data_IF_879723047653
#
_entry.id   IF_879723047653
#
_cell.length_a   1.000
_cell.length_b   1.000
_cell.length_c   1.000
_cell.angle_alpha   90.00
_cell.angle_beta   90.00
_cell.angle_gamma   90.00
#
_symmetry.space_group_name_H-M   'P 1'
#
loop_
_entity.id
_entity.type
_entity.pdbx_description
1 polymer ?
#
# COMPACT_ATOMS: atom_id res chain seq x y z
N UNK A 1 18.48 -11.49 -20.87
CA UNK A 1 19.29 -12.40 -21.05
C UNK A 1 19.88 -12.31 -19.97
N UNK A 2 19.40 -13.31 -19.02
CA UNK A 2 19.72 -13.34 -17.62
C UNK A 2 21.27 -14.57 -17.80
N UNK A 3 22.01 -14.23 -17.00
CA UNK A 3 23.21 -14.94 -16.54
C UNK A 3 23.06 -16.05 -15.59
N UNK A 4 22.84 -16.96 -16.04
CA UNK A 4 22.48 -17.98 -15.04
C UNK A 4 22.72 -19.69 -15.99
N UNK A 5 22.93 -19.34 -16.57
CA UNK A 5 22.60 -20.61 -17.28
C UNK A 5 23.97 -21.56 -17.39
N UNK A 6 25.16 -21.38 -16.58
CA UNK A 6 26.34 -22.11 -16.96
C UNK A 6 26.64 -22.38 -15.57
N UNK A 7 26.03 -24.09 -14.79
CA UNK A 7 26.47 -24.53 -13.65
C UNK A 7 25.45 -26.01 -13.88
N UNK A 8 26.32 -27.08 -14.81
CA UNK A 8 25.14 -28.55 -14.39
C UNK A 8 25.65 -28.98 -12.78
N UNK A 9 26.35 -28.33 -12.05
CA UNK A 9 25.99 -28.87 -10.52
C UNK A 9 24.90 -28.18 -9.86
N UNK A 10 24.07 -26.64 -10.47
CA UNK A 10 23.47 -26.05 -9.78
C UNK A 10 21.78 -26.37 -8.97
N UNK A 11 21.10 -27.43 -9.75
CA UNK A 11 20.50 -28.46 -9.44
C UNK A 11 20.42 -28.85 -7.83
N UNK A 12 21.54 -29.16 -7.51
CA UNK A 12 21.42 -29.64 -6.11
C UNK A 12 21.23 -28.54 -5.25
N UNK A 13 22.63 -27.54 -5.26
CA UNK A 13 22.72 -26.21 -4.68
C UNK A 13 21.43 -25.55 -4.73
N UNK A 14 20.18 -25.22 -5.41
CA UNK A 14 19.29 -24.88 -5.63
C UNK A 14 18.37 -24.87 -5.38
N UNK A 15 17.86 -27.10 -5.35
CA UNK A 15 17.55 -26.92 -3.94
C UNK A 15 17.57 -27.10 -2.76
N UNK A 16 18.98 -27.17 -2.12
CA UNK A 16 19.51 -27.03 -1.21
C UNK A 16 19.11 -25.44 -0.87
N UNK A 17 19.45 -24.21 -1.42
CA UNK A 17 18.61 -23.10 -0.91
C UNK A 17 17.62 -22.97 -0.97
N UNK A 18 16.63 -23.24 -2.18
CA UNK A 18 15.29 -23.43 -1.82
C UNK A 18 14.59 -23.98 0.05
N UNK A 19 14.72 -25.30 -0.04
CA UNK A 19 14.51 -25.80 1.24
C UNK A 19 14.59 -25.13 2.19
N UNK A 20 16.19 -24.19 2.29
CA UNK A 20 16.67 -23.16 3.17
C UNK A 20 15.57 -21.67 3.59
N UNK A 21 15.31 -21.42 2.41
CA UNK A 21 14.28 -20.48 2.33
C UNK A 21 13.02 -20.65 3.10
N UNK A 22 12.74 -22.08 2.51
CA UNK A 22 11.72 -22.33 3.03
C UNK A 22 11.51 -22.75 4.10
N UNK A 23 12.36 -23.24 4.97
CA UNK A 23 12.32 -24.10 6.12
C UNK A 23 12.52 -22.68 6.64
N UNK A 24 12.98 -21.54 6.59
CA UNK A 24 13.64 -20.22 7.44
C UNK A 24 12.08 -19.38 7.54
N UNK A 25 11.20 -19.35 6.44
CA UNK A 25 10.17 -18.84 6.22
C UNK A 25 9.12 -19.45 6.76
N UNK A 26 8.65 -20.32 7.06
CA UNK A 26 7.89 -21.72 7.69
C UNK A 26 8.34 -22.04 8.85
N UNK A 27 9.53 -21.94 9.67
CA UNK A 27 9.81 -22.54 10.94
C UNK A 27 10.08 -21.19 11.96
N UNK A 28 10.68 -20.10 11.20
CA UNK A 28 11.12 -19.42 12.08
C UNK A 28 12.84 -19.79 12.03
N UNK A 29 13.53 -18.50 12.77
CA UNK A 29 14.80 -18.62 13.27
C UNK A 29 15.02 -17.89 14.79
N UNK A 30 15.81 -18.08 15.56
CA UNK A 30 16.36 -17.76 16.58
C UNK A 30 17.85 -16.56 16.02
N UNK A 31 17.49 -15.38 16.77
CA UNK A 31 18.78 -14.75 16.55
C UNK A 31 18.85 -14.13 18.34
N UNK A 32 19.91 -14.37 19.13
CA UNK A 32 20.16 -13.81 20.37
C UNK A 32 18.96 -15.05 21.22
N UNK A 33 18.64 -14.29 22.15
CA UNK A 33 17.31 -14.50 23.38
C UNK A 33 15.75 -14.51 22.41
N UNK A 34 15.97 -13.93 20.87
CA UNK A 34 14.60 -14.38 20.46
C UNK A 34 14.69 -15.04 19.45
N UNK A 35 12.86 -15.55 19.22
CA UNK A 35 12.69 -16.14 18.11
C UNK A 35 12.16 -15.37 16.75
N UNK A 36 12.16 -15.54 15.87
CA UNK A 36 11.52 -14.56 15.08
C UNK A 36 10.58 -15.55 14.23
N UNK A 37 9.83 -15.22 13.27
CA UNK A 37 8.64 -15.88 12.76
C UNK A 37 8.29 -14.78 11.41
N UNK A 38 7.52 -15.75 10.48
CA UNK A 38 7.09 -14.68 9.09
C UNK A 38 5.69 -13.97 9.62
N UNK A 39 6.04 -13.10 9.30
CA UNK A 39 5.09 -11.92 9.13
C UNK A 39 4.49 -11.53 8.04
N UNK A 40 4.94 -10.84 7.14
CA UNK A 40 4.15 -10.62 5.98
C UNK A 40 5.57 -9.99 4.83
N UNK A 41 5.21 -9.37 3.49
CA UNK A 41 5.75 -9.18 2.93
C UNK A 41 5.14 -8.03 2.00
N UNK A 42 5.77 -7.10 1.04
CA UNK A 42 5.89 -6.20 0.19
C UNK A 42 5.76 -6.26 -1.34
N UNK A 43 5.66 -5.90 -2.41
CA UNK A 43 6.09 -6.37 -3.75
C UNK A 43 7.39 -5.78 -4.14
N UNK A 44 7.36 -4.77 -3.36
CA UNK A 44 9.15 -4.20 -3.71
C UNK A 44 10.02 -5.52 -2.64
N UNK A 45 9.12 -5.58 -1.62
CA UNK A 45 10.13 -6.42 -0.54
C UNK A 45 10.63 -7.93 -1.42
N UNK A 46 9.88 -8.38 -2.12
CA UNK A 46 9.65 -9.56 -2.67
C UNK A 46 10.63 -9.23 -3.82
N UNK A 47 11.06 -7.85 -4.70
CA UNK A 47 11.90 -8.22 -5.96
C UNK A 47 13.57 -7.83 -5.28
N UNK A 48 13.26 -7.31 -4.00
CA UNK A 48 14.38 -7.19 -3.14
C UNK A 48 14.86 -8.35 -2.58
N UNK A 49 14.40 -9.08 -2.70
CA UNK A 49 14.56 -10.69 -1.96
C UNK A 49 14.77 -10.65 -0.09
N UNK A 50 13.78 -10.29 0.41
CA UNK A 50 13.40 -8.97 1.32
C UNK A 50 12.24 -9.64 2.24
N UNK A 51 11.87 -9.78 3.62
CA UNK A 51 10.22 -10.17 3.90
C UNK A 51 10.29 -9.21 5.24
N UNK A 52 9.26 -8.98 6.04
CA UNK A 52 9.31 -9.04 7.69
C UNK A 52 9.11 -10.28 8.78
N UNK A 53 10.08 -10.19 9.24
CA UNK A 53 9.67 -10.66 10.56
C UNK A 53 9.99 -10.54 11.62
N UNK A 54 8.70 -11.12 12.35
CA UNK A 54 8.45 -10.60 13.81
C UNK A 54 9.56 -11.20 15.00
N UNK A 55 9.69 -10.72 16.28
CA UNK A 55 10.60 -11.42 17.29
C UNK A 55 8.66 -11.99 18.16
N UNK A 56 8.99 -12.92 18.28
CA UNK A 56 7.62 -13.21 18.92
C UNK A 56 7.80 -13.19 20.36
N UNK A 57 6.90 -12.85 21.40
CA UNK A 57 6.67 -13.21 22.66
C UNK A 57 5.63 -13.54 23.18
N UNK A 58 5.84 -13.84 24.88
CA UNK A 58 4.34 -14.55 25.56
C UNK A 58 3.27 -13.83 25.31
N UNK A 59 2.13 -14.52 24.69
CA UNK A 59 1.10 -12.97 24.03
C UNK A 59 0.86 -12.42 23.22
N UNK A 60 1.98 -12.29 22.20
CA UNK A 60 2.25 -11.44 20.97
C UNK A 60 2.88 -12.52 19.87
N UNK A 61 2.37 -13.22 18.62
CA UNK A 61 2.53 -13.76 17.53
C UNK A 61 2.63 -13.07 16.35
N UNK A 62 3.04 -12.92 15.11
CA UNK A 62 2.71 -12.63 13.83
C UNK A 62 1.40 -12.86 13.52
N UNK A 63 0.93 -14.29 14.00
CA UNK A 63 -0.50 -14.26 13.76
C UNK A 63 -1.83 -13.72 14.47
N UNK A 64 -1.18 -13.29 15.57
CA UNK A 64 -2.18 -12.08 16.81
C UNK A 64 -1.75 -10.55 15.88
N UNK A 65 -0.62 -10.11 15.53
CA UNK A 65 -0.46 -9.18 14.54
C UNK A 65 -1.08 -9.00 13.04
N UNK A 66 -1.64 -10.07 12.79
CA UNK A 66 -1.81 -10.31 11.84
C UNK A 66 -4.00 -10.01 11.55
N UNK A 67 -4.27 -11.22 12.74
CA UNK A 67 -5.85 -10.93 13.27
C UNK A 67 -6.13 -9.30 13.86
N UNK A 68 -4.87 -8.43 14.46
CA UNK A 68 -5.68 -6.71 14.77
C UNK A 68 -5.24 -6.47 14.00
N UNK A 69 -4.64 -6.41 12.56
CA UNK A 69 -4.76 -5.77 11.65
C UNK A 69 -6.08 -5.18 10.89
N UNK A 70 -6.64 -6.87 11.01
CA UNK A 70 -7.99 -6.83 10.23
C UNK A 70 -8.35 -8.19 9.71
N UNK A 71 -10.05 -8.02 9.64
CA UNK A 71 -10.19 -9.61 8.92
C UNK A 71 -10.18 -9.63 7.62
N UNK A 72 -9.28 -10.61 6.88
CA UNK A 72 -8.63 -10.77 5.85
C UNK A 72 -9.54 -12.30 4.91
N UNK A 73 -10.33 -12.83 5.86
CA UNK A 73 -10.90 -13.83 5.80
C UNK A 73 -11.77 -14.02 3.82
N UNK A 74 -12.05 -12.71 3.74
CA UNK A 74 -12.61 -12.82 2.58
C UNK A 74 -11.70 -12.65 1.03
N UNK A 75 -10.64 -12.66 1.38
CA UNK A 75 -9.82 -12.95 0.27
C UNK A 75 -9.13 -13.80 0.08
N UNK A 76 -9.82 -14.81 -0.88
CA UNK A 76 -9.42 -16.09 -1.28
C UNK A 76 -8.04 -16.32 -2.21
N UNK A 77 -8.37 -15.20 -3.40
CA UNK A 77 -6.72 -15.71 -4.14
C UNK A 77 -5.58 -14.97 -2.83
N UNK A 78 -4.45 -15.92 -3.05
CA UNK A 78 -3.36 -15.75 -2.19
C UNK A 78 -2.30 -14.89 -2.39
N UNK A 79 -2.44 -14.47 -3.74
CA UNK A 79 -1.58 -13.24 -4.40
C UNK A 79 -2.30 -12.00 -3.84
N UNK A 80 -4.00 -12.00 -3.93
CA UNK A 80 -4.35 -10.72 -3.29
C UNK A 80 -4.09 -10.47 -1.99
N UNK A 81 -4.20 -11.33 -0.75
CA UNK A 81 -4.10 -11.24 0.32
C UNK A 81 -2.36 -10.64 0.53
N UNK A 82 -1.57 -11.72 0.03
CA UNK A 82 -0.25 -11.21 0.57
C UNK A 82 -0.35 -9.52 -0.34
N UNK A 83 -0.59 -9.34 -1.16
CA UNK A 83 -0.18 -7.74 -1.85
C UNK A 83 -1.15 -6.83 -0.91
N UNK A 84 -2.21 -7.70 -0.15
CA UNK A 84 -3.18 -6.45 1.04
C UNK A 84 -2.53 -6.37 2.19
N UNK A 85 -1.68 -7.59 2.67
CA UNK A 85 -1.39 -8.08 3.78
C UNK A 85 0.05 -7.16 3.65
N UNK A 86 0.95 -7.22 3.14
CA UNK A 86 1.91 -6.25 2.75
C UNK A 86 1.49 -4.72 3.22
N UNK A 87 0.65 -4.18 2.15
CA UNK A 87 -0.06 -2.89 1.85
C UNK A 87 -0.21 -2.44 4.12
N UNK A 88 -0.17 -3.31 4.81
CA UNK A 88 -0.78 -3.05 6.05
C UNK A 88 0.61 -2.37 6.90
N UNK A 89 1.86 -2.59 6.33
CA UNK A 89 3.17 -2.42 6.65
C UNK A 89 3.39 -1.20 6.25
N UNK A 90 2.69 -0.71 5.38
CA UNK A 90 3.53 1.21 4.71
C UNK A 90 3.40 1.81 5.10
N UNK A 91 5.05 2.62 5.80
CA UNK A 91 4.92 3.38 6.90
C UNK A 91 4.13 4.14 6.26
N UNK A 92 3.49 5.21 7.60
CA UNK A 92 2.52 6.10 7.32
C UNK A 92 2.43 7.14 8.68
N UNK A 93 2.28 8.31 8.69
CA UNK A 93 2.29 8.88 10.19
C UNK A 93 0.93 8.88 10.50
N UNK A 94 0.67 8.29 11.66
CA UNK A 94 -0.90 8.30 12.47
C UNK A 94 -1.31 9.63 12.56
N UNK A 95 -2.17 10.36 12.36
CA UNK A 95 -2.95 11.32 12.71
C UNK A 95 -3.84 11.51 14.00
N UNK A 96 -5.09 11.37 13.30
CA UNK A 96 -6.41 11.84 14.23
C UNK A 96 -7.03 10.46 14.02
N UNK A 97 -8.21 10.47 15.41
CA UNK A 97 -8.92 9.28 14.93
C UNK A 97 -10.16 9.59 14.47
N UNK A 98 -10.87 8.58 13.69
CA UNK A 98 -12.19 9.08 13.30
C UNK A 98 -12.86 7.77 13.38
N UNK A 99 -14.09 8.38 14.42
CA UNK A 99 -15.02 7.51 14.69
C UNK A 99 -16.09 7.33 13.19
N UNK A 100 -16.16 5.86 13.52
CA UNK A 100 -17.46 5.61 12.48
C UNK A 100 -18.86 6.42 12.44
N UNK A 101 -18.94 7.17 13.19
CA UNK A 101 -20.10 7.80 12.69
C UNK A 101 -19.70 9.03 12.11
N UNK A 102 -18.53 9.66 11.98
CA UNK A 102 -18.42 10.66 11.41
C UNK A 102 -17.25 10.14 10.02
N UNK A 103 -18.09 9.06 9.43
CA UNK A 103 -17.37 9.20 8.58
C UNK A 103 -18.85 8.44 7.49
N UNK A 104 -19.08 9.24 5.99
CA UNK A 104 -20.09 8.77 5.08
C UNK A 104 -19.47 7.55 4.25
N UNK A 105 -19.94 6.43 3.64
CA UNK A 105 -20.14 5.79 2.57
C UNK A 105 -20.94 5.87 1.22
N UNK A 106 -20.30 6.76 0.65
CA UNK A 106 -21.04 6.82 -0.66
C UNK A 106 -21.06 5.88 -1.86
N UNK A 107 -21.76 5.21 -2.79
CA UNK A 107 -21.83 4.97 -3.83
C UNK A 107 -20.69 5.34 -5.34
N UNK A 108 -20.21 4.46 -5.78
CA UNK A 108 -18.98 4.90 -6.99
C UNK A 108 -19.57 5.53 -8.11
N UNK A 109 -19.01 6.61 -8.43
CA UNK A 109 -19.40 6.99 -9.62
C UNK A 109 -19.36 6.13 -10.68
N UNK A 110 -20.28 6.14 -12.02
CA UNK A 110 -20.28 5.12 -12.81
C UNK A 110 -21.18 5.82 -13.86
N UNK A 111 -20.79 5.75 -15.18
CA UNK A 111 -21.76 6.15 -15.95
C UNK A 111 -22.86 4.69 -16.16
N UNK A 112 -24.13 5.71 -16.98
CA UNK A 112 -24.98 4.30 -17.16
C UNK A 112 -24.48 3.85 -18.23
N UNK A 113 -24.54 2.46 -18.83
CA UNK A 113 -24.28 1.75 -19.96
C UNK A 113 -22.67 0.80 -20.01
N UNK A 114 -21.80 1.57 -18.88
CA UNK A 114 -20.29 0.90 -18.58
C UNK A 114 -20.63 0.61 -16.86
N UNK A 115 -19.69 -0.72 -17.21
CA UNK A 115 -19.13 -1.64 -15.96
C UNK A 115 -18.15 -0.68 -14.66
N UNK A 116 -17.54 0.42 -15.79
CA UNK A 116 -16.65 0.98 -15.68
C UNK A 116 -16.69 2.20 -14.34
N UNK A 117 -15.63 2.49 -12.94
CA UNK A 117 -15.72 2.89 -11.93
C UNK A 117 -14.59 4.40 -12.09
N UNK A 118 -15.58 5.41 -12.41
CA UNK A 118 -14.79 6.45 -12.62
C UNK A 118 -13.69 6.84 -10.98
N UNK A 119 -14.65 6.24 -10.08
CA UNK A 119 -14.19 7.19 -8.35
C UNK A 119 -13.30 6.73 -7.82
N UNK A 120 -12.53 5.55 -8.72
CA UNK A 120 -12.06 4.49 -8.17
C UNK A 120 -10.71 4.52 -7.56
N UNK A 121 -10.76 4.52 -5.80
CA UNK A 121 -9.87 5.47 -5.27
C UNK A 121 -9.44 6.53 -4.66
N UNK A 122 -10.74 7.67 -4.79
CA UNK A 122 -10.99 8.69 -4.49
C UNK A 122 -11.60 9.17 -3.91
N UNK A 123 -11.88 9.47 -2.45
CA UNK A 123 -12.70 9.94 -1.66
C UNK A 123 -12.66 11.68 -1.16
N UNK A 124 -13.41 11.66 -0.30
CA UNK A 124 -13.54 13.72 0.22
C UNK A 124 -12.80 13.59 1.70
N UNK A 125 -12.39 14.55 2.35
CA UNK A 125 -12.13 14.92 3.55
C UNK A 125 -12.74 16.05 3.63
N UNK A 126 -13.20 16.54 4.87
CA UNK A 126 -13.82 18.16 5.53
C UNK A 126 -12.96 19.09 5.08
N UNK A 127 -13.20 20.35 5.03
CA UNK A 127 -11.97 21.03 4.89
C UNK A 127 -11.39 21.25 6.53
N UNK A 128 -12.21 21.45 7.27
CA UNK A 128 -11.93 21.57 8.86
C UNK A 128 -10.50 20.46 9.66
N UNK A 129 -11.35 19.31 9.41
CA UNK A 129 -10.52 18.03 9.39
C UNK A 129 -9.31 17.80 8.50
N UNK A 130 -8.98 18.45 7.57
CA UNK A 130 -8.01 18.44 6.77
C UNK A 130 -6.87 19.32 7.36
N UNK A 131 -7.52 20.48 7.77
CA UNK A 131 -6.63 21.60 8.15
C UNK A 131 -6.23 20.52 9.83
N UNK A 132 -6.52 20.07 10.57
CA UNK A 132 -5.97 19.36 11.42
C UNK A 132 -4.93 18.07 11.45
N UNK A 133 -5.99 17.55 10.30
CA UNK A 133 -4.47 16.42 9.96
C UNK A 133 -2.91 17.35 9.12
N UNK A 134 -3.18 18.37 8.35
CA UNK A 134 -2.11 19.07 7.81
C UNK A 134 -1.40 19.37 9.28
N UNK A 135 -2.10 19.65 10.35
CA UNK A 135 -1.26 20.29 11.12
C UNK A 135 -0.49 19.30 12.42
N UNK A 136 -1.40 17.92 12.12
CA UNK A 136 -0.57 17.12 13.10
C UNK A 136 0.43 16.83 11.98
N UNK A 137 0.40 16.92 10.82
CA UNK A 137 1.32 16.30 9.75
C UNK A 137 2.57 17.18 9.77
N UNK A 138 2.43 18.14 10.40
CA UNK A 138 3.42 19.25 10.70
C UNK A 138 3.78 20.13 9.67
N UNK A 139 2.89 20.69 8.88
CA UNK A 139 2.27 21.31 7.59
C UNK A 139 1.94 22.35 8.27
N UNK A 140 2.63 23.95 7.41
CA UNK A 140 1.79 25.02 7.29
C UNK A 140 0.86 25.59 6.66
N UNK A 141 0.67 24.38 5.39
CA UNK A 141 -0.54 24.45 5.02
C UNK A 141 -1.37 23.97 5.02
N UNK A 142 -2.36 23.49 4.29
CA UNK A 142 -3.41 22.51 3.42
C UNK A 142 -3.24 22.21 2.28
N UNK A 143 -2.41 20.96 2.14
CA UNK A 143 -2.67 20.34 1.19
C UNK A 143 -4.00 20.22 0.59
N UNK A 144 -4.06 20.12 -1.01
CA UNK A 144 -5.58 19.69 -1.45
C UNK A 144 -5.88 18.71 -1.40
N UNK A 145 -4.88 17.20 -1.25
CA UNK A 145 -5.20 16.10 -1.55
C UNK A 145 -4.17 15.23 -0.19
N UNK A 146 -4.49 14.41 0.28
CA UNK A 146 -3.74 13.21 0.75
C UNK A 146 -4.12 11.94 0.55
N UNK A 147 -3.00 10.69 0.57
CA UNK A 147 -3.02 9.46 0.36
C UNK A 147 -2.78 8.86 1.55
N UNK A 148 -4.05 8.00 2.14
CA UNK A 148 -4.55 8.18 3.64
C UNK A 148 -4.53 6.47 3.56
N UNK A 149 -4.38 5.71 4.52
CA UNK A 149 -4.81 4.42 4.91
C UNK A 149 -6.01 4.77 6.62
N UNK A 150 -7.16 3.94 6.16
CA UNK A 150 -8.10 4.35 7.74
C UNK A 150 -8.69 3.27 7.77
N UNK A 151 -8.22 2.40 8.68
CA UNK A 151 -8.84 0.85 8.56
C UNK A 151 -8.59 0.23 7.74
N UNK A 152 -9.30 -0.05 7.06
CA UNK A 152 -9.28 -1.46 5.70
C UNK A 152 -9.33 -0.40 4.04
N UNK A 153 -9.48 0.64 4.54
CA UNK A 153 -9.37 1.48 3.73
C UNK A 153 -8.29 2.05 3.00
N UNK A 154 -7.94 2.08 1.55
CA UNK A 154 -7.11 2.66 1.00
C UNK A 154 -6.96 3.39 -0.35
N UNK A 155 -6.93 4.70 -0.32
CA UNK A 155 -7.83 5.64 -0.80
C UNK A 155 -6.78 7.19 -0.80
N UNK A 156 -7.01 8.11 -1.75
CA UNK A 156 -6.50 9.56 -1.94
C UNK A 156 -8.21 10.22 -1.57
N UNK A 157 -8.06 11.09 -0.54
CA UNK A 157 -9.10 12.01 -0.40
C UNK A 157 -9.15 13.38 -0.52
N UNK A 158 -9.80 14.02 -1.41
CA UNK A 158 -9.52 15.08 -1.47
C UNK A 158 -10.21 16.19 -0.68
N UNK A 159 -9.44 17.61 -0.39
CA UNK A 159 -10.25 18.59 0.47
C UNK A 159 -11.56 19.08 -0.13
N UNK A 160 -12.76 18.72 0.50
CA UNK A 160 -14.32 19.17 0.28
C UNK A 160 -14.43 20.17 1.10
N UNK A 161 -14.96 21.84 0.28
CA UNK A 161 -15.42 22.27 1.51
C UNK A 161 -16.78 22.53 2.22
N UNK A 162 -17.54 21.82 1.10
CA UNK A 162 -18.80 21.90 1.57
C UNK A 162 -19.39 20.25 2.59
N UNK A 163 -18.39 19.18 2.69
CA UNK A 163 -18.82 17.95 3.63
C UNK A 163 -18.49 18.59 4.86
N UNK A 164 -19.80 18.00 5.57
CA UNK A 164 -19.63 17.83 6.97
C UNK A 164 -19.09 16.68 7.34
N UNK A 165 -18.85 15.48 6.72
CA UNK A 165 -18.48 14.87 7.17
C UNK A 165 -16.90 14.52 7.33
N UNK A 166 -16.09 14.00 8.40
CA UNK A 166 -14.74 14.18 8.31
C UNK A 166 -14.26 13.15 7.01
N UNK A 167 -14.36 11.97 6.73
CA UNK A 167 -14.33 11.42 5.39
C UNK A 167 -15.12 10.88 5.16
N UNK A 168 -15.19 11.45 3.57
CA UNK A 168 -16.25 10.45 2.81
C UNK A 168 -15.53 9.65 1.53
N UNK A 169 -16.29 7.85 2.04
CA UNK A 169 -15.28 6.95 1.43
C UNK A 169 -16.13 6.42 0.72
N UNK A 170 -15.71 5.56 -0.23
CA UNK A 170 -16.41 4.56 -1.10
C UNK A 170 -15.74 3.01 -0.63
N UNK A 171 -17.33 2.52 -1.42
CA UNK A 171 -17.33 0.53 -1.16
C UNK A 171 -15.49 0.23 -2.41
N UNK A 172 -15.03 0.96 -3.04
CA UNK A 172 -14.29 -0.07 -4.35
C UNK A 172 -12.92 0.51 -3.15
N UNK A 173 -12.66 1.20 -2.20
CA UNK A 173 -11.85 1.72 -1.62
C UNK A 173 -11.10 1.00 -0.39
N UNK A 174 -12.45 -0.29 0.30
CA UNK A 174 -12.40 -1.39 1.13
C UNK A 174 -11.48 -2.21 0.82
N UNK A 175 -10.27 -2.51 1.35
CA UNK A 175 -9.82 -3.50 1.01
C UNK A 175 -9.62 -5.06 1.77
N UNK A 176 -10.22 -4.89 3.14
CA UNK A 176 -10.55 -5.89 3.72
C UNK A 176 -11.38 -5.36 5.28
N UNK A 177 -12.08 -5.95 6.08
CA UNK A 177 -12.53 -5.33 7.37
C UNK A 177 -11.75 -5.05 8.31
N UNK A 178 -11.87 -3.71 9.18
CA UNK A 178 -10.78 -3.55 10.39
C UNK A 178 -11.94 -2.63 11.69
N UNK A 179 -11.69 -3.03 12.38
CA UNK A 179 -12.12 -1.92 13.83
C UNK A 179 -11.28 -0.55 14.01
N UNK A 180 -10.11 -0.43 12.94
CA UNK A 180 -9.31 0.01 13.38
C UNK A 180 -9.56 1.43 12.95
N UNK A 181 -9.87 2.84 13.60
CA UNK A 181 -10.06 3.98 13.58
C UNK A 181 -9.11 5.60 13.54
N UNK A 182 -8.05 4.48 13.31
CA UNK A 182 -6.58 5.26 13.46
C UNK A 182 -6.65 6.14 11.42
N UNK A 183 -6.94 7.40 11.58
CA UNK A 183 -6.28 7.77 9.97
C UNK A 183 -4.45 8.01 10.23
N UNK A 184 -3.98 7.35 9.00
CA UNK A 184 -2.88 7.50 8.66
C UNK A 184 -2.64 8.09 7.26
N UNK A 185 -1.71 8.79 7.27
CA UNK A 185 -1.53 9.83 6.12
C UNK A 185 -0.15 9.27 5.35
N UNK A 186 -0.16 8.61 4.34
CA UNK A 186 1.27 8.21 3.34
C UNK A 186 1.75 9.21 2.79
N UNK A 187 1.21 10.01 1.81
CA UNK A 187 1.71 11.38 1.62
C UNK A 187 0.65 12.02 1.49
N UNK A 188 0.84 13.71 0.85
CA UNK A 188 -0.53 14.34 0.73
C UNK A 188 0.44 15.47 -0.73
N UNK A 189 -0.59 16.19 -1.68
CA UNK A 189 -0.30 16.69 -2.56
C UNK A 189 0.99 18.06 -2.22
N UNK A 190 2.23 17.79 -2.86
CA UNK A 190 3.31 19.08 -3.32
C UNK A 190 3.64 18.74 -4.85
N UNK A 191 4.56 19.90 -4.60
CA UNK A 191 5.19 19.74 -6.20
C UNK A 191 6.12 18.74 -5.99
N UNK A 192 6.19 18.17 -7.15
CA UNK A 192 7.18 16.88 -7.54
C UNK A 192 8.01 17.42 -8.73
N UNK A 193 9.24 17.31 -8.78
CA UNK A 193 9.73 17.60 -9.93
C UNK A 193 9.33 15.94 -11.01
N UNK A 194 9.25 16.53 -12.50
CA UNK A 194 9.04 14.94 -13.41
C UNK A 194 9.71 15.51 -14.18
N UNK A 195 10.48 13.89 -14.35
CA UNK A 195 11.51 14.14 -15.51
C UNK A 195 10.95 13.43 -16.59
N UNK A 196 11.31 12.99 -17.56
CA UNK A 196 11.56 12.38 -19.07
C UNK A 196 12.27 11.11 -18.65
N UNK A 197 11.51 9.76 -18.63
CA UNK A 197 12.27 8.65 -18.15
C UNK A 197 12.27 7.99 -19.72
N UNK A 198 12.95 6.71 -20.05
CA UNK A 198 13.47 6.12 -20.72
C UNK A 198 11.82 5.37 -21.94
N UNK A 199 11.13 5.20 -20.80
CA UNK A 199 10.16 4.23 -20.83
C UNK A 199 8.31 5.23 -21.36
N UNK A 200 8.96 6.40 -21.23
CA UNK A 200 7.97 7.17 -21.88
C UNK A 200 8.32 8.21 -22.79
N UNK A 201 9.67 8.03 -23.20
CA UNK A 201 10.21 8.32 -24.53
C UNK A 201 10.06 7.59 -25.48
N UNK A 202 10.06 6.11 -25.07
CA UNK A 202 9.72 5.02 -25.88
C UNK A 202 8.39 4.60 -26.45
N UNK A 203 7.44 5.16 -25.24
CA UNK A 203 5.42 5.56 -25.87
C UNK A 203 5.66 6.45 -26.26
N UNK A 204 6.19 7.86 -26.36
CA UNK A 204 6.01 8.89 -26.92
C UNK A 204 6.52 8.94 -29.12
N UNK A 205 7.67 8.09 -29.03
CA UNK A 205 7.98 7.46 -30.50
C UNK A 205 7.05 6.64 -30.93
N UNK A 206 6.96 5.67 -30.12
CA UNK A 206 5.59 5.04 -30.82
C UNK A 206 4.11 5.78 -31.02
N UNK A 207 3.89 6.11 -30.66
CA UNK A 207 2.68 7.41 -30.67
C UNK A 207 2.68 8.14 -31.91
N UNK A 208 3.95 8.00 -32.61
CA UNK A 208 4.81 9.31 -33.93
C UNK A 208 5.03 10.48 -33.41
N UNK A 209 5.52 10.62 -32.16
CA UNK A 209 6.41 12.03 -31.76
C UNK A 209 8.16 11.45 -32.18
N UNK A 210 8.60 12.60 -33.04
CA UNK A 210 9.52 12.14 -33.94
C UNK A 210 11.00 12.62 -33.14
N UNK A 211 11.76 11.21 -32.90
CA UNK A 211 12.89 11.48 -31.74
C UNK A 211 14.17 12.77 -31.75
N UNK A 212 13.80 13.48 -32.57
CA UNK A 212 14.78 14.52 -32.78
C UNK A 212 14.17 16.25 -31.59
N UNK A 213 13.10 15.72 -31.26
CA UNK A 213 12.28 16.44 -30.75
C UNK A 213 12.64 16.29 -29.35
N UNK A 214 12.79 14.84 -29.04
CA UNK A 214 13.25 14.45 -27.54
C UNK A 214 14.47 14.58 -27.51
N UNK A 215 15.57 14.64 -28.16
CA UNK A 215 16.68 15.03 -28.45
C UNK A 215 17.44 16.55 -28.02
N UNK A 216 16.08 17.31 -28.31
CA UNK A 216 17.18 19.13 -27.87
C UNK A 216 16.67 19.14 -26.10
N UNK A 217 18.01 19.09 -25.80
CA UNK A 217 17.94 19.72 -24.43
C UNK A 217 17.97 21.51 -24.03
#
# INVERSE_FOLDING_TARGET
MYSTDLLPNANGIRKYIYERILSTLRNGFVIGDKFFEFSAFSSSQLRDNSVWMFASRPGLTSNDIRTWMGNFQQIQNVTKYAAILGQSFDSYRETLSVARHEIEVISNVKVRGTNYVFSDGIGKISADFACRVATKCGLQYIPSTFHIRYGGYKCVVVVDQYSSMKLTLRKSMLKYESNNIKLGVLRWSKYQPCYLIHQLVTLLSTLGLRDYVLEQK
#
